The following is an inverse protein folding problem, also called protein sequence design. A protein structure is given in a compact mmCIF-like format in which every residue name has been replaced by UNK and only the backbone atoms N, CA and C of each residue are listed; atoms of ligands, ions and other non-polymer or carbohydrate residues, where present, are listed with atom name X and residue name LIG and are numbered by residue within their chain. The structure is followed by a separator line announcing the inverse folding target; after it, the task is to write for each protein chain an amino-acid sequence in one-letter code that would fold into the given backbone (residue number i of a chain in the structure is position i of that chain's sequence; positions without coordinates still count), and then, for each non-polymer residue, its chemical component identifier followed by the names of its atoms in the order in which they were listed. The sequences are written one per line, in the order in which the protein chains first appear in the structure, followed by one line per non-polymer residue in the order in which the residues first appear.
data_IF_706407413444
#
_entry.id   IF_706407413444
#
_cell.length_a   1.000
_cell.length_b   1.000
_cell.length_c   1.000
_cell.angle_alpha   90.00
_cell.angle_beta   90.00
_cell.angle_gamma   90.00
#
_symmetry.space_group_name_H-M   'P 1'
#
loop_
_entity.id
_entity.type
_entity.pdbx_description
1 polymer ?
#
# COMPACT_ATOMS: atom_id res chain seq x y z
N UNK A 1 20.26 -6.89 3.20
CA UNK A 1 19.40 -7.56 3.65
C UNK A 1 18.22 -7.87 2.50
N UNK A 2 17.82 -8.35 1.52
CA UNK A 2 16.79 -8.17 0.71
C UNK A 2 15.32 -7.79 1.34
N UNK A 3 15.12 -6.47 0.92
CA UNK A 3 14.16 -5.60 1.46
C UNK A 3 13.33 -6.30 0.44
N UNK A 4 12.26 -6.86 2.02
CA UNK A 4 10.82 -8.02 1.29
C UNK A 4 9.54 -6.64 1.43
N UNK A 5 10.10 -5.40 1.14
CA UNK A 5 8.77 -4.09 0.99
C UNK A 5 8.42 -4.51 -0.29
N UNK A 6 7.43 -5.55 -0.12
CA UNK A 6 6.32 -5.15 -1.58
C UNK A 6 6.13 -3.86 -1.64
N UNK A 7 5.95 -2.91 -3.07
CA UNK A 7 5.38 -2.02 -2.89
C UNK A 7 4.62 -1.69 -4.53
N UNK A 8 3.59 -1.50 -3.93
CA UNK A 8 3.19 -1.10 -5.37
C UNK A 8 2.56 0.15 -5.48
N UNK A 9 2.65 0.88 -7.06
CA UNK A 9 2.72 2.02 -7.29
C UNK A 9 1.31 1.85 -8.51
N UNK A 10 0.62 2.98 -7.80
CA UNK A 10 -0.73 3.32 -8.99
C UNK A 10 -0.99 4.67 -9.11
N UNK A 11 -0.76 4.37 -9.88
CA UNK A 11 -1.37 5.90 -11.17
C UNK A 11 -2.18 5.73 -11.90
N UNK A 12 -3.33 6.67 -11.87
CA UNK A 12 -4.38 6.52 -12.43
C UNK A 12 -4.66 8.14 -12.86
N UNK A 13 -5.44 8.65 -13.91
CA UNK A 13 -5.81 9.48 -14.66
C UNK A 13 -7.46 9.56 -14.11
N UNK A 14 -8.28 8.85 -13.66
CA UNK A 14 -9.72 8.86 -13.31
C UNK A 14 -9.30 8.19 -11.87
N UNK A 15 -10.47 9.11 -10.86
CA UNK A 15 -10.66 8.69 -9.80
C UNK A 15 -11.75 7.80 -9.32
N UNK A 16 -12.15 7.08 -10.13
CA UNK A 16 -13.14 5.74 -10.44
C UNK A 16 -12.03 5.01 -10.41
N UNK A 17 -11.14 4.52 -11.04
CA UNK A 17 -9.90 3.28 -11.22
C UNK A 17 -9.21 3.53 -10.14
N UNK A 18 -9.15 4.46 -9.49
CA UNK A 18 -8.16 4.63 -8.50
C UNK A 18 -8.47 4.18 -6.98
N UNK A 19 -9.99 4.20 -6.72
CA UNK A 19 -10.34 3.54 -5.46
C UNK A 19 -10.54 2.03 -5.86
N UNK A 20 -10.53 1.50 -6.76
CA UNK A 20 -10.49 -0.19 -7.79
C UNK A 20 -9.03 -0.43 -7.49
N UNK A 21 -8.01 0.05 -7.90
CA UNK A 21 -6.51 0.00 -8.13
C UNK A 21 -6.08 -0.07 -6.36
N UNK A 22 -6.70 0.94 -5.55
CA UNK A 22 -5.72 1.02 -4.29
C UNK A 22 -6.80 0.07 -3.50
N UNK A 23 -8.06 -0.11 -3.75
CA UNK A 23 -8.37 -1.47 -3.15
C UNK A 23 -7.73 -2.58 -2.96
N UNK A 24 -7.62 -2.94 -4.46
CA UNK A 24 -6.63 -4.00 -4.93
C UNK A 24 -5.52 -4.51 -4.38
N UNK A 25 -4.63 -2.93 -4.91
CA UNK A 25 -3.57 -2.79 -4.05
C UNK A 25 -3.39 -3.27 -2.70
N UNK A 26 -4.35 -2.60 -1.96
CA UNK A 26 -4.26 -3.01 -0.53
C UNK A 26 -4.54 -4.36 0.04
N UNK A 27 -5.77 -5.29 -0.85
CA UNK A 27 -5.57 -6.58 -0.31
C UNK A 27 -4.52 -7.69 -1.12
N UNK A 28 -3.66 -6.86 -1.84
CA UNK A 28 -2.65 -7.68 -2.41
C UNK A 28 -1.27 -7.53 -1.65
N UNK A 29 -1.25 -6.57 -0.72
CA UNK A 29 -0.41 -6.31 0.37
C UNK A 29 -0.92 -7.09 1.60
N UNK A 30 -1.87 -6.86 1.83
CA UNK A 30 -2.69 -7.48 3.25
C UNK A 30 -2.03 -8.72 2.89
N UNK A 31 -2.52 -9.39 2.04
CA UNK A 31 -2.37 -11.16 1.87
C UNK A 31 -0.60 -11.23 2.19
N UNK A 32 0.26 -10.12 1.32
CA UNK A 32 1.37 -10.48 1.90
C UNK A 32 1.97 -10.18 3.33
N UNK A 33 1.35 -9.39 3.64
CA UNK A 33 1.35 -9.17 5.03
C UNK A 33 0.77 -10.52 6.09
N UNK A 34 0.12 -10.75 5.61
CA UNK A 34 -0.40 -12.58 6.23
C UNK A 34 0.31 -13.39 6.32
N UNK A 35 1.18 -13.53 5.05
CA UNK A 35 2.16 -14.21 5.11
C UNK A 35 3.18 -14.27 5.65
N UNK A 36 3.61 -13.03 6.20
CA UNK A 36 5.07 -12.28 6.91
C UNK A 36 4.57 -12.15 8.54
N UNK A 37 3.18 -12.01 8.59
CA UNK A 37 2.69 -11.62 9.91
C UNK A 37 3.74 -10.31 10.93
N UNK A 38 4.41 -9.71 10.01
CA UNK A 38 5.11 -8.74 11.03
C UNK A 38 5.04 -7.12 10.28
N UNK A 39 4.79 -6.67 9.15
CA UNK A 39 4.36 -5.54 8.54
C UNK A 39 2.85 -5.03 8.25
N UNK A 40 2.91 -3.74 8.25
CA UNK A 40 1.50 -3.69 8.19
C UNK A 40 1.31 -3.09 7.01
N UNK A 41 0.63 -1.75 6.42
CA UNK A 41 0.70 -1.31 5.16
C UNK A 41 0.91 0.01 4.99
N UNK A 42 1.63 1.11 4.60
CA UNK A 42 1.56 2.08 4.56
C UNK A 42 1.08 2.64 3.11
N UNK A 43 0.43 3.26 2.99
CA UNK A 43 0.13 4.32 1.28
C UNK A 43 0.54 5.49 1.63
N UNK A 44 0.93 6.30 0.64
CA UNK A 44 2.06 7.01 0.52
C UNK A 44 1.09 7.70 -1.00
N UNK A 45 0.13 9.27 -0.92
CA UNK A 45 -0.44 10.00 -1.51
C UNK A 45 0.51 10.68 -2.06
N UNK A 46 1.34 10.47 -2.75
CA UNK A 46 1.84 11.47 -3.84
C UNK A 46 1.32 12.80 -4.20
N UNK A 47 0.74 12.51 -5.60
CA UNK A 47 -0.20 13.29 -6.10
C UNK A 47 -1.63 12.93 -6.66
N UNK A 48 -2.59 14.28 -6.68
CA UNK A 48 -4.14 13.56 -7.23
C UNK A 48 -3.89 12.54 -8.12
N UNK A 49 -4.44 11.39 -7.99
CA UNK A 49 -4.24 10.04 -8.91
C UNK A 49 -3.07 9.33 -8.66
N UNK A 50 -1.79 9.23 -7.93
CA UNK A 50 -1.23 8.84 -7.74
C UNK A 50 -0.75 8.72 -6.13
N UNK A 51 -0.64 7.46 -5.90
CA UNK A 51 -0.60 6.76 -4.73
C UNK A 51 0.16 5.48 -4.62
N UNK A 52 0.77 5.20 -3.28
CA UNK A 52 1.94 4.66 -3.42
C UNK A 52 1.95 3.03 -1.99
N UNK A 53 1.22 2.01 -2.48
CA UNK A 53 0.96 1.32 -1.27
C UNK A 53 2.43 0.25 -0.85
N UNK A 54 2.83 0.22 0.04
CA UNK A 54 3.91 -0.50 0.27
C UNK A 54 4.02 -0.92 1.92
N UNK A 55 4.42 -2.48 1.93
CA UNK A 55 4.49 -3.18 3.11
C UNK A 55 5.99 -2.16 3.97
N UNK A 56 5.42 -1.78 5.55
CA UNK A 56 6.28 -0.77 6.46
C UNK A 56 5.87 -1.57 7.80
N UNK A 57 7.74 -1.85 8.19
CA UNK A 57 8.13 -2.39 9.72
C UNK A 57 7.60 -1.20 10.27
N UNK A 58 7.03 0.01 9.65
CA UNK A 58 7.18 1.50 10.82
C UNK A 58 5.59 1.23 10.90
N UNK A 59 4.45 0.52 10.22
CA UNK A 59 3.41 0.42 10.59
C UNK A 59 2.98 -0.87 10.99
N UNK A 60 2.62 -1.70 12.29
CA UNK A 60 2.10 -2.63 12.41
C UNK A 60 1.65 -3.38 12.16
N UNK A 61 1.32 -4.73 12.24
CA UNK A 61 0.37 -5.88 11.25
C UNK A 61 -0.89 -5.61 11.74
N UNK A 62 -1.61 -5.51 10.81
CA UNK A 62 -2.90 -5.57 11.14
C UNK A 62 -3.78 -4.34 10.81
N UNK A 63 -2.48 -3.00 10.84
CA UNK A 63 -2.89 -1.75 10.28
C UNK A 63 -2.95 -1.11 9.18
N UNK A 64 -3.43 -0.43 8.79
CA UNK A 64 -2.98 0.19 7.16
C UNK A 64 -2.87 1.89 7.94
N UNK A 65 -1.87 2.74 7.64
CA UNK A 65 -1.44 3.93 7.70
C UNK A 65 -1.49 4.50 6.25
N UNK A 66 -2.10 6.07 6.23
CA UNK A 66 -2.29 6.83 5.21
C UNK A 66 -1.35 7.68 5.01
N UNK A 67 -0.74 8.17 4.54
CA UNK A 67 0.47 9.50 4.53
C UNK A 67 0.25 10.48 3.42
N UNK A 68 -0.55 11.17 3.67
CA UNK A 68 -0.84 12.69 2.56
C UNK A 68 0.32 13.78 2.61
N UNK A 69 1.18 13.63 1.17
CA UNK A 69 1.93 14.70 1.19
C UNK A 69 1.63 15.84 0.46
#
# INVERSE_FOLDING_TARGET
MPDTTKTIDIQVNERHILDERLDAAVKCLQEAAMLTGTHGIMVTRTRPGSYTATLSDQVPFGMTRENIL
#
